data_IF_846209411696
#
_entry.id   IF_846209411696
#
_cell.length_a   1.000
_cell.length_b   1.000
_cell.length_c   1.000
_cell.angle_alpha   90.00
_cell.angle_beta   90.00
_cell.angle_gamma   90.00
#
_symmetry.space_group_name_H-M   'P 1'
#
loop_
_entity.id
_entity.type
_entity.pdbx_description
1 polymer ?
#
# COMPACT_ATOMS: atom_id res chain seq x y z
N UNK A 1 -7.36 6.47 -19.19
CA UNK A 1 -5.48 6.05 -18.85
C UNK A 1 -5.21 7.89 -18.55
N UNK A 2 -5.57 8.11 -17.07
CA UNK A 2 -5.38 9.44 -16.83
C UNK A 2 -4.49 9.36 -15.83
N UNK A 3 -3.11 9.18 -15.93
CA UNK A 3 -2.17 9.71 -15.29
C UNK A 3 -2.02 11.19 -14.54
N UNK A 4 -2.39 11.56 -13.75
CA UNK A 4 -1.82 13.07 -13.07
C UNK A 4 0.18 13.19 -13.03
N UNK A 5 0.66 13.27 -13.96
CA UNK A 5 1.76 14.55 -14.14
C UNK A 5 1.53 15.80 -13.07
N UNK A 6 2.25 15.78 -11.84
CA UNK A 6 2.68 17.08 -11.55
C UNK A 6 3.95 17.36 -11.90
N UNK A 7 4.29 18.78 -12.14
CA UNK A 7 5.10 19.98 -12.44
C UNK A 7 6.70 19.40 -11.97
N UNK A 8 7.30 17.80 -12.20
CA UNK A 8 8.73 17.71 -11.47
C UNK A 8 8.70 16.48 -11.61
N UNK A 9 8.95 15.98 -13.00
CA UNK A 9 9.63 14.41 -12.83
C UNK A 9 9.69 13.43 -12.25
N UNK A 10 8.90 13.19 -10.84
CA UNK A 10 9.35 12.08 -10.01
C UNK A 10 7.63 11.52 -10.82
N UNK A 11 7.95 10.00 -10.42
CA UNK A 11 7.06 8.68 -10.46
C UNK A 11 6.13 9.28 -9.13
N UNK A 12 4.89 9.77 -9.13
CA UNK A 12 4.09 9.59 -7.97
C UNK A 12 3.51 8.16 -7.70
N UNK A 13 4.14 8.21 -6.37
CA UNK A 13 4.03 7.28 -5.64
C UNK A 13 2.29 6.73 -5.46
N UNK A 14 1.93 5.27 -6.39
CA UNK A 14 0.87 4.87 -6.01
C UNK A 14 0.22 4.53 -4.57
N UNK A 15 1.31 4.72 -3.21
CA UNK A 15 0.77 4.76 -1.97
C UNK A 15 1.07 5.55 -1.51
N UNK A 16 -0.29 5.96 -0.70
CA UNK A 16 -0.61 6.62 0.26
C UNK A 16 -0.96 6.38 1.59
N UNK A 17 0.65 6.65 2.20
CA UNK A 17 1.15 6.06 3.70
C UNK A 17 0.85 6.69 4.77
N UNK A 18 0.71 6.93 5.88
CA UNK A 18 0.25 7.74 7.26
C UNK A 18 0.16 6.32 8.45
N UNK A 19 1.42 7.15 9.07
CA UNK A 19 1.83 6.52 10.52
C UNK A 19 1.68 7.70 11.59
N UNK A 20 1.14 7.17 12.40
CA UNK A 20 0.92 7.75 13.91
C UNK A 20 0.80 7.28 15.06
N UNK A 21 1.82 7.28 15.81
CA UNK A 21 1.71 7.05 17.38
C UNK A 21 1.38 8.12 18.46
N UNK A 22 0.67 6.95 19.28
CA UNK A 22 -0.37 7.71 20.59
C UNK A 22 0.71 8.13 21.48
N UNK A 23 0.24 8.49 22.74
CA UNK A 23 0.90 8.45 23.90
C UNK A 23 1.60 7.15 24.45
N UNK A 24 0.61 6.25 24.30
CA UNK A 24 0.85 4.83 24.99
C UNK A 24 1.88 4.12 24.27
N UNK A 25 2.70 4.65 22.92
CA UNK A 25 3.44 3.72 22.35
C UNK A 25 2.81 2.87 21.30
N UNK A 26 1.68 3.06 21.10
CA UNK A 26 0.52 1.90 19.71
C UNK A 26 1.19 2.81 18.75
N UNK A 27 1.53 2.62 17.27
CA UNK A 27 1.92 2.81 16.49
C UNK A 27 0.57 2.43 15.43
N UNK A 28 -0.42 3.34 14.95
CA UNK A 28 -0.88 3.37 14.05
C UNK A 28 -0.48 3.67 12.52
N UNK A 29 -0.31 2.59 11.47
CA UNK A 29 -0.36 2.69 9.81
C UNK A 29 -1.00 2.27 9.32
N UNK A 30 -1.72 3.26 8.11
CA UNK A 30 -2.53 3.42 7.23
C UNK A 30 -2.32 4.12 5.94
N UNK A 31 -2.67 2.71 4.93
CA UNK A 31 -1.74 2.71 3.49
C UNK A 31 -3.44 2.82 2.36
N UNK A 32 -3.57 3.59 1.64
CA UNK A 32 -4.25 3.53 0.34
C UNK A 32 -3.33 3.32 -0.63
N UNK A 33 -3.56 2.49 -1.26
CA UNK A 33 -2.80 1.54 -2.59
C UNK A 33 -3.84 2.37 -3.67
N UNK A 34 -3.48 2.55 -4.94
CA UNK A 34 -3.71 3.00 -5.83
C UNK A 34 -3.40 1.47 -6.68
N UNK A 35 -4.07 0.73 -7.27
CA UNK A 35 -3.67 0.17 -7.44
C UNK A 35 -5.42 -1.36 -8.07
N UNK A 36 -5.48 -1.56 -9.31
CA UNK A 36 -6.75 -2.22 -10.14
C UNK A 36 -7.70 -2.90 -9.26
N UNK A 37 -6.34 -4.41 -8.82
CA UNK A 37 -6.89 -5.29 -8.12
C UNK A 37 -7.86 -6.24 -9.00
N UNK A 38 -7.61 -6.65 -10.45
CA UNK A 38 -8.43 -7.53 -11.19
C UNK A 38 -8.40 -8.55 -10.70
N UNK A 39 -9.15 -9.43 -10.54
CA UNK A 39 -9.75 -10.82 -10.13
C UNK A 39 -9.33 -11.95 -10.97
N UNK A 40 -9.60 -11.40 -12.10
CA UNK A 40 -9.52 -12.28 -13.22
C UNK A 40 -10.71 -13.34 -13.80
N UNK A 41 -11.47 -12.84 -13.22
CA UNK A 41 -13.22 -13.43 -13.77
C UNK A 41 -14.15 -12.36 -14.16
N UNK A 42 -13.86 -11.18 -14.44
CA UNK A 42 -14.37 -10.65 -15.45
C UNK A 42 -14.37 -10.34 -16.97
N UNK A 43 -15.30 -10.40 -17.51
CA UNK A 43 -15.33 -10.48 -19.07
C UNK A 43 -15.41 -9.13 -19.52
N UNK A 44 -14.69 -9.02 -20.40
CA UNK A 44 -14.42 -7.37 -21.60
C UNK A 44 -15.72 -7.60 -22.30
N UNK A 45 -16.24 -6.38 -22.09
CA UNK A 45 -17.49 -6.24 -22.89
C UNK A 45 -17.49 -6.08 -24.42
N UNK A 46 -16.25 -5.40 -24.81
CA UNK A 46 -16.23 -5.21 -26.10
C UNK A 46 -15.11 -6.27 -26.77
N UNK A 47 -14.45 -7.21 -26.25
CA UNK A 47 -13.64 -8.58 -26.70
C UNK A 47 -14.11 -10.00 -26.00
N UNK A 48 -15.11 -9.77 -25.27
CA UNK A 48 -16.01 -11.16 -24.91
C UNK A 48 -14.96 -11.88 -23.95
N UNK A 49 -13.73 -11.80 -24.05
CA UNK A 49 -12.61 -12.65 -23.24
C UNK A 49 -12.56 -11.90 -22.34
N UNK A 50 -11.87 -13.30 -21.05
CA UNK A 50 -11.13 -12.75 -19.71
C UNK A 50 -10.15 -12.00 -19.52
N UNK A 51 -10.27 -11.12 -18.72
CA UNK A 51 -9.93 -9.83 -18.83
C UNK A 51 -8.83 -10.56 -17.47
N UNK A 52 -7.44 -10.69 -17.97
CA UNK A 52 -6.06 -11.12 -17.21
C UNK A 52 -6.29 -10.73 -15.47
N UNK A 53 -5.98 -11.77 -14.43
CA UNK A 53 -6.35 -11.46 -12.88
C UNK A 53 -4.66 -10.19 -12.94
N UNK A 54 -4.85 -9.23 -12.02
CA UNK A 54 -3.71 -8.09 -12.14
C UNK A 54 -4.07 -7.68 -10.42
N UNK A 55 -3.20 -8.50 -9.48
CA UNK A 55 -3.52 -7.85 -8.24
C UNK A 55 -1.98 -8.29 -7.40
N UNK A 56 -1.79 -7.09 -6.46
CA UNK A 56 -1.44 -7.45 -5.39
C UNK A 56 -0.58 -8.55 -4.59
N UNK A 57 0.01 -9.27 -4.71
CA UNK A 57 0.80 -10.38 -4.48
C UNK A 57 1.18 -10.20 -2.79
N UNK A 58 1.66 -9.40 -2.51
CA UNK A 58 2.68 -9.51 -1.20
C UNK A 58 2.68 -7.70 -1.14
N UNK A 59 1.98 -7.39 0.20
CA UNK A 59 2.36 -5.96 1.07
C UNK A 59 3.64 -6.30 2.42
N UNK A 60 4.62 -5.52 2.40
CA UNK A 60 5.46 -5.53 3.21
C UNK A 60 5.50 -4.42 4.01
N UNK A 61 5.30 -4.06 5.56
CA UNK A 61 5.97 -3.15 5.87
C UNK A 61 6.84 -3.01 6.70
N UNK A 62 8.03 -2.26 7.11
CA UNK A 62 9.22 -2.19 8.22
C UNK A 62 9.48 -0.92 8.51
N UNK A 63 9.67 -1.31 9.77
CA UNK A 63 10.02 -0.43 11.01
C UNK A 63 11.34 -0.59 11.46
N UNK A 64 12.64 0.76 10.83
CA UNK A 64 13.93 0.52 10.88
C UNK A 64 14.27 -0.38 10.45
N UNK A 65 14.25 -1.14 9.84
CA UNK A 65 14.61 -2.20 8.58
C UNK A 65 13.69 -3.67 9.46
N UNK A 66 12.93 -3.16 10.64
CA UNK A 66 12.46 -4.72 11.01
C UNK A 66 11.09 -5.38 9.91
N UNK A 67 10.61 -6.03 9.44
CA UNK A 67 9.11 -6.40 9.57
C UNK A 67 8.02 -6.23 10.38
N UNK A 68 7.22 -5.47 10.35
CA UNK A 68 6.45 -5.11 11.37
C UNK A 68 5.05 -5.39 10.81
N UNK A 69 4.94 -5.34 9.42
CA UNK A 69 3.58 -6.86 9.13
C UNK A 69 4.22 -7.14 7.55
N UNK A 70 4.05 -8.27 7.00
CA UNK A 70 3.69 -9.13 5.97
C UNK A 70 2.31 -9.91 5.98
N UNK A 71 1.46 -9.37 4.69
CA UNK A 71 0.27 -9.39 3.94
C UNK A 71 0.61 -10.46 2.46
N UNK A 72 -0.04 -11.42 2.35
CA UNK A 72 0.17 -11.93 1.33
C UNK A 72 -1.74 -12.13 0.82
N UNK A 73 -1.93 -11.38 -0.28
CA UNK A 73 -3.04 -11.02 -1.22
C UNK A 73 -3.01 -11.62 -2.46
N UNK A 74 -4.73 -11.82 -2.96
CA UNK A 74 -5.20 -12.62 -3.61
C UNK A 74 -6.18 -11.38 -4.15
N UNK A 75 -6.89 -12.09 -5.42
CA UNK A 75 -7.89 -11.63 -6.73
C UNK A 75 -9.27 -11.37 -5.46
N UNK A 76 -9.11 -12.20 -4.30
CA UNK A 76 -10.24 -11.03 -3.58
C UNK A 76 -10.20 -9.83 -2.96
N UNK A 77 -8.97 -8.67 -3.01
CA UNK A 77 -9.10 -7.47 -2.76
C UNK A 77 -9.60 -6.38 -3.54
N UNK A 78 -10.24 -5.74 -3.40
CA UNK A 78 -11.04 -5.06 -3.67
C UNK A 78 -9.77 -3.98 -4.20
N UNK A 79 -10.06 -3.09 -5.13
CA UNK A 79 -9.66 -2.11 -5.79
C UNK A 79 -9.51 -1.03 -4.93
N UNK A 80 -8.45 0.02 -5.40
CA UNK A 80 -7.78 0.90 -4.19
C UNK A 80 -7.95 0.43 -2.82
N UNK A 81 -7.29 -0.83 -2.76
CA UNK A 81 -6.78 -1.41 -1.05
C UNK A 81 -6.36 -0.33 -0.13
N UNK A 82 -7.32 -0.55 1.13
CA UNK A 82 -7.05 0.18 2.08
C UNK A 82 -6.60 -1.06 3.35
N UNK A 83 -5.64 -0.85 3.71
CA UNK A 83 -4.99 -1.21 5.00
C UNK A 83 -4.75 -0.58 6.25
N UNK A 84 -5.21 -0.92 7.27
CA UNK A 84 -4.57 -0.49 8.61
C UNK A 84 -4.36 -1.17 9.66
N UNK A 85 -3.54 -1.19 10.35
CA UNK A 85 -2.75 -1.82 11.07
C UNK A 85 -1.99 -0.99 12.69
N UNK A 86 -1.86 -1.95 13.55
CA UNK A 86 -1.27 -1.27 14.79
C UNK A 86 0.20 -2.35 15.37
N UNK A 87 1.43 -1.83 15.90
CA UNK A 87 2.11 -2.22 16.48
C UNK A 87 2.79 -1.40 17.20
N UNK A 88 3.41 -1.69 18.13
CA UNK A 88 4.25 -1.84 19.28
C UNK A 88 5.88 -0.71 18.84
N UNK A 89 6.13 -0.13 19.47
CA UNK A 89 7.63 -0.11 19.86
C UNK A 89 8.36 0.72 18.81
N UNK A 90 7.31 1.71 18.25
CA UNK A 90 8.41 2.49 17.66
C UNK A 90 7.69 4.10 18.07
N UNK A 91 8.85 4.96 17.55
CA UNK A 91 8.41 6.66 18.54
C UNK A 91 8.68 7.45 17.30
N UNK A 92 7.70 8.84 17.89
CA UNK A 92 7.49 9.83 16.89
C UNK A 92 9.17 10.15 15.97
N UNK A 93 8.92 10.58 14.92
CA UNK A 93 10.19 10.91 14.02
C UNK A 93 10.82 9.71 13.44
N UNK A 94 10.86 8.19 13.71
CA UNK A 94 11.41 7.41 13.19
C UNK A 94 10.47 6.59 11.70
N UNK A 95 10.77 5.88 11.10
CA UNK A 95 10.54 6.19 9.85
C UNK A 95 9.70 4.65 9.87
N UNK A 96 8.57 4.60 9.12
CA UNK A 96 8.16 3.32 8.32
C UNK A 96 8.02 3.40 6.97
N UNK A 97 8.15 1.85 6.29
CA UNK A 97 8.22 1.92 4.35
C UNK A 97 7.31 0.81 4.26
N UNK A 98 6.35 1.26 3.33
CA UNK A 98 5.61 0.42 3.14
C UNK A 98 5.89 -0.28 1.63
N UNK A 99 5.86 -1.50 1.36
CA UNK A 99 6.17 -1.86 -0.19
C UNK A 99 5.22 -2.59 -0.78
N UNK A 100 4.54 -3.02 -2.04
CA UNK A 100 4.46 -4.17 -2.41
C UNK A 100 4.63 -4.71 -3.66
N UNK A 101 3.95 -5.82 -3.94
CA UNK A 101 4.30 -6.54 -5.25
C UNK A 101 3.15 -6.85 -5.51
N UNK A 102 3.31 -6.85 -7.19
CA UNK A 102 1.84 -7.84 -7.64
C UNK A 102 2.28 -8.86 -8.66
N UNK A 103 1.26 -9.28 -8.94
CA UNK A 103 1.40 -10.53 -9.77
C UNK A 103 2.07 -10.25 -11.70
N UNK A 104 2.22 -8.93 -11.82
CA UNK A 104 3.04 -9.09 -13.18
C UNK A 104 4.28 -8.43 -12.69
N UNK A 105 5.14 -8.50 -11.60
CA UNK A 105 6.34 -7.69 -11.35
C UNK A 105 6.43 -6.34 -10.87
N UNK A 106 5.24 -5.97 -10.65
CA UNK A 106 5.01 -4.36 -10.37
C UNK A 106 5.66 -3.99 -8.64
N UNK A 107 6.23 -3.32 -9.25
CA UNK A 107 6.40 -2.93 -7.49
C UNK A 107 6.38 -1.30 -7.24
N UNK A 108 6.40 -1.21 -5.69
CA UNK A 108 6.28 0.25 -5.58
C UNK A 108 6.02 0.24 -3.61
N UNK A 109 7.17 1.91 -3.21
CA UNK A 109 7.56 2.04 -1.83
C UNK A 109 7.18 3.58 -1.25
N UNK A 110 6.81 3.14 -0.30
CA UNK A 110 6.88 4.26 0.16
C UNK A 110 7.21 4.54 1.96
N UNK A 111 8.05 5.62 1.81
CA UNK A 111 8.54 6.07 3.02
C UNK A 111 7.85 6.85 3.93
N UNK A 112 7.61 6.73 4.91
CA UNK A 112 7.16 7.98 5.51
C UNK A 112 7.64 8.27 7.36
N UNK A 113 8.27 9.59 7.45
CA UNK A 113 8.02 9.76 9.25
C UNK A 113 6.96 9.68 10.28
N UNK A 114 6.95 8.66 11.02
CA UNK A 114 5.83 8.84 12.31
C UNK A 114 5.48 9.90 13.09
N UNK A 115 4.55 10.25 12.64
CA UNK A 115 3.65 11.20 13.26
C UNK A 115 3.22 11.06 14.94
N UNK A 116 3.19 12.28 15.84
CA UNK A 116 2.17 11.98 17.10
C UNK A 116 1.24 12.36 16.53
N UNK A 117 0.02 11.43 17.15
CA UNK A 117 -1.22 11.28 17.52
C UNK A 117 -1.67 12.44 18.16
N UNK A 118 -2.67 13.11 17.35
CA UNK A 118 -3.15 14.24 18.09
C UNK A 118 -4.81 13.86 18.90
N UNK A 119 -5.09 12.89 18.89
CA UNK A 119 -5.64 12.22 19.97
C UNK A 119 -4.90 11.62 20.98
#
# INVERSE_FOLDING_TARGET
MWQLTNKGGESVSTIRLQAKVNKEGITEVKALIQHPMEGGGRKDLETGKLVPAHFIDKVTCEHNGKIVMSADWGSGISKNPYLSFRFKGAAKGEKVKLSWKDNKDQTDSREVKIRQSRR
#
